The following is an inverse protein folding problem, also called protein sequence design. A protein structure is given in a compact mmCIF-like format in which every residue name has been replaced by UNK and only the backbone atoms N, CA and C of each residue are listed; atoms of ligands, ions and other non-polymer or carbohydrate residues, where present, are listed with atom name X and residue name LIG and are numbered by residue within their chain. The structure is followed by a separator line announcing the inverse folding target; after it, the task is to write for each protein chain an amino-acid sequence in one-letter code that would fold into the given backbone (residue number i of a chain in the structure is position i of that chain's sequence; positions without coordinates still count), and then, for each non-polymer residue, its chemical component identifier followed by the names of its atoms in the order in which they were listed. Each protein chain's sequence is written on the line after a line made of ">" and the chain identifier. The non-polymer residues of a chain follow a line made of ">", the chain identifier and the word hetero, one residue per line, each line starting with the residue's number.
data_IF_421474012648
#
_entry.id   IF_421474012648
#
_cell.length_a   1.000
_cell.length_b   1.000
_cell.length_c   1.000
_cell.angle_alpha   90.00
_cell.angle_beta   90.00
_cell.angle_gamma   90.00
#
_symmetry.space_group_name_H-M   'P 1'
#
loop_
_entity.id
_entity.type
_entity.pdbx_description
1 polymer ?
#
# COMPACT_ATOMS: atom_id res chain seq x y z
N UNK A 1 11.74 -56.57 -6.16
CA UNK A 1 12.55 -55.02 -6.35
C UNK A 1 10.64 -54.47 -5.47
N UNK A 2 11.40 -53.82 -3.98
CA UNK A 2 10.26 -53.36 -3.19
C UNK A 2 10.20 -51.85 -3.46
N UNK A 3 8.89 -51.87 -3.77
CA UNK A 3 8.53 -49.88 -3.58
C UNK A 3 8.20 -49.40 -2.37
N UNK A 4 9.04 -49.12 -1.24
CA UNK A 4 8.70 -48.26 -0.10
C UNK A 4 7.44 -46.77 -0.59
N UNK A 5 6.41 -46.86 0.21
CA UNK A 5 5.78 -46.31 0.17
C UNK A 5 6.29 -44.67 0.70
N UNK A 6 6.21 -43.53 0.09
CA UNK A 6 6.16 -42.17 0.18
C UNK A 6 5.54 -41.96 1.13
N UNK A 7 6.33 -41.25 2.25
CA UNK A 7 5.92 -40.38 4.05
C UNK A 7 4.66 -39.80 3.49
N UNK A 8 3.13 -40.29 3.69
CA UNK A 8 2.21 -39.45 3.47
C UNK A 8 2.27 -38.43 5.01
N UNK A 9 1.77 -36.87 4.36
CA UNK A 9 1.73 -36.30 5.42
C UNK A 9 2.66 -35.06 5.68
N UNK A 10 2.99 -33.85 5.07
CA UNK A 10 3.25 -32.75 6.23
C UNK A 10 2.23 -32.49 6.72
N UNK A 11 2.75 -32.05 8.48
CA UNK A 11 1.70 -31.86 8.93
C UNK A 11 0.34 -30.24 8.47
N UNK A 12 -0.53 -30.22 8.45
CA UNK A 12 -1.17 -29.27 8.23
C UNK A 12 -0.42 -28.09 9.51
N UNK A 13 -0.34 -26.83 9.08
CA UNK A 13 -0.33 -25.64 9.84
C UNK A 13 -1.32 -25.64 10.81
N UNK A 14 -0.95 -25.44 12.01
CA UNK A 14 -2.11 -25.76 13.33
C UNK A 14 -2.73 -24.36 12.68
N UNK A 15 -4.04 -25.06 12.22
CA UNK A 15 -5.30 -23.53 11.99
C UNK A 15 -5.25 -22.67 13.32
N UNK A 16 -4.69 -21.38 13.27
CA UNK A 16 -4.66 -20.46 14.48
C UNK A 16 -6.19 -20.19 14.04
N UNK A 17 -6.61 -20.31 15.69
CA UNK A 17 -7.76 -19.79 16.07
C UNK A 17 -8.00 -19.05 15.52
N UNK A 18 -8.95 -18.42 14.61
CA UNK A 18 -9.54 -17.17 13.80
C UNK A 18 -10.41 -16.53 15.32
N UNK A 19 -8.99 -15.07 15.76
CA UNK A 19 -10.08 -14.20 16.45
C UNK A 19 -10.66 -13.60 15.30
N UNK A 20 -11.71 -13.00 16.09
CA UNK A 20 -13.08 -12.07 15.31
C UNK A 20 -11.72 -11.13 15.82
N UNK A 21 -12.62 -9.93 14.51
CA UNK A 21 -12.67 -8.47 15.12
C UNK A 21 -12.66 -8.03 16.13
N UNK A 22 -11.70 -7.20 17.21
CA UNK A 22 -12.59 -6.87 18.29
C UNK A 22 -13.10 -4.81 18.11
N UNK A 23 -14.05 -5.25 17.78
CA UNK A 23 -14.57 -3.33 17.12
C UNK A 23 -14.51 -3.01 18.42
N UNK A 24 -14.78 -3.40 19.34
CA UNK A 24 -14.42 -2.32 20.82
C UNK A 24 -13.61 -1.50 21.20
N UNK A 25 -11.98 -2.37 20.83
CA UNK A 25 -10.51 -1.78 20.92
C UNK A 25 -10.87 -0.31 20.00
N UNK A 26 -11.42 -0.38 19.29
CA UNK A 26 -11.21 0.70 17.93
C UNK A 26 -12.43 1.88 17.94
N UNK A 27 -13.70 1.41 18.57
CA UNK A 27 -14.79 1.86 18.45
C UNK A 27 -14.64 3.34 19.12
N UNK A 28 -13.77 3.53 20.27
CA UNK A 28 -13.71 5.05 20.86
C UNK A 28 -12.87 5.80 19.54
N UNK A 29 -12.21 5.34 18.85
CA UNK A 29 -11.82 6.24 17.74
C UNK A 29 -12.55 6.88 16.65
N UNK A 30 -13.69 6.66 16.57
CA UNK A 30 -14.61 7.13 15.54
C UNK A 30 -16.10 7.56 16.49
N UNK A 31 -15.97 7.34 17.28
CA UNK A 31 -17.35 8.69 18.31
C UNK A 31 -16.56 9.93 18.06
N UNK A 32 -15.05 10.26 17.94
CA UNK A 32 -14.93 11.44 17.57
C UNK A 32 -13.38 11.47 16.83
N UNK A 33 -13.86 11.42 15.46
CA UNK A 33 -12.85 11.24 14.59
C UNK A 33 -11.69 12.15 14.51
N UNK A 34 -10.72 12.32 14.86
CA UNK A 34 -9.97 13.35 14.94
C UNK A 34 -8.71 13.09 13.46
N UNK A 35 -8.44 14.28 12.70
CA UNK A 35 -7.20 14.69 11.71
C UNK A 35 -5.66 15.12 12.22
N UNK A 36 -5.11 14.17 11.86
CA UNK A 36 -3.89 15.18 12.25
C UNK A 36 -3.48 16.04 10.90
N UNK A 37 -2.32 16.98 10.75
CA UNK A 37 -2.45 17.80 9.41
C UNK A 37 -1.97 17.22 8.42
N UNK A 38 -1.08 16.26 8.73
CA UNK A 38 -0.93 14.94 7.53
C UNK A 38 -2.01 14.77 6.78
N UNK A 39 -2.84 14.02 7.91
CA UNK A 39 -3.95 13.49 7.20
C UNK A 39 -5.02 14.77 6.64
N UNK A 40 -4.76 15.76 7.06
CA UNK A 40 -5.75 17.20 6.41
C UNK A 40 -5.19 17.30 5.65
N UNK A 41 -3.72 17.15 4.91
CA UNK A 41 -3.06 17.66 3.76
C UNK A 41 -3.39 16.49 3.08
N UNK A 42 -3.56 15.53 3.10
CA UNK A 42 -3.74 13.84 2.15
C UNK A 42 -4.76 14.62 2.19
N UNK A 43 -6.21 14.90 2.49
CA UNK A 43 -7.54 14.41 2.53
C UNK A 43 -8.30 15.70 1.78
N UNK A 44 -7.38 16.48 2.23
CA UNK A 44 -8.12 18.06 1.35
C UNK A 44 -7.62 18.61 0.63
N UNK A 45 -6.16 18.57 0.87
CA UNK A 45 -5.21 19.10 -0.76
C UNK A 45 -5.03 18.26 -2.06
N UNK A 46 -4.10 17.12 -1.03
CA UNK A 46 -4.31 16.22 -2.52
C UNK A 46 -4.76 15.62 -2.99
N UNK A 47 -6.10 14.87 -2.17
CA UNK A 47 -7.09 14.38 -2.75
C UNK A 47 -8.23 15.40 -2.88
N UNK A 48 -8.27 16.41 -2.54
CA UNK A 48 -9.75 17.35 -2.35
C UNK A 48 -10.77 17.21 -1.85
N UNK A 49 -10.89 16.37 -1.02
CA UNK A 49 -12.12 15.39 -0.68
C UNK A 49 -13.06 16.05 -0.14
N UNK A 50 -14.20 16.46 -0.20
CA UNK A 50 -15.56 16.99 -0.27
C UNK A 50 -15.34 16.68 1.64
N UNK A 51 -15.60 17.29 2.76
CA UNK A 51 -15.22 17.36 4.18
C UNK A 51 -16.43 16.39 4.74
N UNK A 52 -17.73 16.95 3.92
CA UNK A 52 -18.93 16.16 4.39
C UNK A 52 -19.12 14.44 3.88
N UNK A 53 -18.05 13.92 3.09
CA UNK A 53 -17.65 12.53 3.04
C UNK A 53 -16.79 12.20 3.75
N UNK A 54 -15.54 13.27 4.37
CA UNK A 54 -14.91 12.79 5.34
C UNK A 54 -15.78 12.69 6.29
N UNK A 55 -16.11 13.38 7.07
CA UNK A 55 -17.25 12.95 7.95
C UNK A 55 -18.46 11.36 7.76
N UNK A 56 -18.94 11.66 6.60
CA UNK A 56 -19.65 10.39 6.44
C UNK A 56 -18.78 8.90 6.73
N UNK A 57 -17.35 9.23 6.45
CA UNK A 57 -16.66 8.05 6.12
C UNK A 57 -16.29 8.30 7.37
N UNK A 58 -16.15 8.59 8.68
CA UNK A 58 -15.92 8.82 9.97
C UNK A 58 -14.09 8.45 9.93
N UNK A 59 -13.54 9.20 9.00
CA UNK A 59 -12.30 8.70 8.19
C UNK A 59 -10.99 9.33 9.82
N UNK A 60 -10.25 9.16 10.18
CA UNK A 60 -9.75 9.31 11.52
C UNK A 60 -8.30 8.98 11.15
N UNK A 61 -7.38 9.76 12.22
CA UNK A 61 -5.89 9.92 12.15
C UNK A 61 -5.21 9.31 13.41
N UNK A 62 -3.85 8.39 13.39
CA UNK A 62 -3.10 8.24 14.52
C UNK A 62 -1.19 8.49 14.26
N UNK A 63 -0.39 8.72 15.47
CA UNK A 63 0.52 8.23 14.80
C UNK A 63 1.20 7.49 15.98
N UNK A 64 1.81 6.33 15.02
CA UNK A 64 2.54 5.51 16.05
C UNK A 64 3.49 5.57 16.94
N UNK A 65 4.11 4.62 17.95
CA UNK A 65 4.92 4.96 18.59
C UNK A 65 6.79 5.05 17.94
N UNK A 66 6.69 5.12 16.19
CA UNK A 66 7.58 4.98 15.48
C UNK A 66 7.59 6.53 15.08
N UNK A 67 6.13 7.14 15.31
CA UNK A 67 6.22 8.49 14.12
C UNK A 67 5.54 8.32 13.17
N UNK A 68 4.96 7.45 12.68
CA UNK A 68 4.48 6.87 11.28
C UNK A 68 3.05 7.71 11.32
N UNK A 69 2.48 7.93 10.75
CA UNK A 69 1.25 8.58 10.10
C UNK A 69 0.13 7.84 9.35
N UNK A 70 -0.65 7.53 10.34
CA UNK A 70 -1.70 6.45 10.02
C UNK A 70 -3.25 6.98 9.59
N UNK A 71 -3.82 7.09 8.38
CA UNK A 71 -5.35 7.30 8.27
C UNK A 71 -5.96 5.67 8.49
N UNK A 72 -6.87 5.94 9.18
CA UNK A 72 -8.20 5.30 9.78
C UNK A 72 -9.23 5.31 8.68
N UNK A 73 -9.78 3.39 7.89
CA UNK A 73 -10.74 3.89 7.66
C UNK A 73 -11.70 2.84 8.01
N UNK A 74 -12.78 3.12 8.45
CA UNK A 74 -13.30 2.01 9.57
C UNK A 74 -14.22 1.02 8.36
N UNK A 75 -14.78 0.01 8.60
CA UNK A 75 -15.57 -0.70 7.72
C UNK A 75 -16.85 -0.77 8.29
N UNK A 76 -18.27 -0.60 7.88
CA UNK A 76 -19.28 -0.86 9.02
C UNK A 76 -20.08 -1.46 8.09
N UNK A 77 -21.31 -2.54 8.72
CA UNK A 77 -22.18 -3.15 7.71
C UNK A 77 -23.53 -2.34 7.83
N UNK A 78 -24.12 -3.07 7.24
CA UNK A 78 -25.91 -2.00 6.99
C UNK A 78 -26.36 -2.06 8.48
N UNK A 79 -26.30 -2.23 9.22
CA UNK A 79 -26.08 -2.16 10.80
C UNK A 79 -25.66 -1.26 11.48
N UNK A 80 -24.82 -0.38 11.04
CA UNK A 80 -23.92 0.66 11.61
C UNK A 80 -22.71 -0.13 12.55
N UNK A 81 -22.51 -1.13 12.36
CA UNK A 81 -21.41 -2.15 13.69
C UNK A 81 -20.03 -1.74 12.41
N UNK A 82 -19.25 -1.73 13.58
CA UNK A 82 -17.64 -1.58 13.14
C UNK A 82 -17.65 -2.93 13.07
N UNK A 83 -17.18 -3.64 11.50
CA UNK A 83 -16.54 -5.16 11.19
C UNK A 83 -15.11 -4.94 10.92
N UNK A 84 -14.51 -3.73 10.60
CA UNK A 84 -12.90 -3.75 10.58
C UNK A 84 -12.57 -2.55 9.90
N UNK A 85 -11.17 -2.55 9.79
CA UNK A 85 -10.57 -1.09 10.01
C UNK A 85 -9.59 -1.09 9.15
N UNK A 86 -9.35 -0.52 8.25
CA UNK A 86 -7.88 -0.24 7.25
C UNK A 86 -7.28 0.79 8.08
N UNK A 87 -5.79 0.92 8.41
CA UNK A 87 -4.52 1.70 8.26
C UNK A 87 -4.13 1.98 7.26
N UNK A 88 -3.95 2.77 6.36
CA UNK A 88 -3.26 3.84 5.87
C UNK A 88 -2.29 4.38 6.04
N UNK A 89 -0.87 3.63 5.68
CA UNK A 89 0.67 4.97 6.19
C UNK A 89 0.49 6.39 5.05
N UNK A 90 0.62 7.30 6.17
CA UNK A 90 0.42 8.21 4.78
C UNK A 90 2.13 9.02 4.54
N UNK A 91 3.11 8.09 5.41
CA UNK A 91 4.21 8.19 4.87
C UNK A 91 5.05 7.55 3.79
N UNK A 92 3.88 6.49 3.48
CA UNK A 92 4.51 5.24 2.78
C UNK A 92 4.97 6.39 1.24
N UNK A 93 6.23 5.96 0.59
CA UNK A 93 7.07 6.32 -0.08
C UNK A 93 6.75 5.35 -1.20
N UNK A 94 6.37 4.88 -2.16
CA UNK A 94 6.50 4.27 -3.54
C UNK A 94 7.69 4.06 -3.88
N UNK A 95 8.67 2.87 -3.82
CA UNK A 95 9.82 2.82 -4.50
C UNK A 95 9.44 3.07 -5.83
N UNK A 96 10.57 3.17 -6.51
CA UNK A 96 10.50 2.88 -7.93
C UNK A 96 10.52 1.48 -8.37
N UNK A 97 9.81 1.52 -9.27
CA UNK A 97 9.77 -0.01 -9.70
C UNK A 97 10.89 -0.74 -9.93
N UNK A 98 11.14 -2.04 -9.55
CA UNK A 98 12.41 -2.26 -9.33
C UNK A 98 12.90 -3.25 -11.25
N UNK A 99 12.30 -2.88 -11.79
CA UNK A 99 12.84 -3.24 -13.42
C UNK A 99 13.57 -1.88 -13.67
N UNK A 100 13.74 -1.00 -13.25
CA UNK A 100 15.04 -0.21 -13.82
C UNK A 100 16.42 -0.61 -13.15
N UNK A 101 16.05 -1.74 -12.26
CA UNK A 101 17.51 -2.06 -11.87
C UNK A 101 18.19 -3.17 -12.61
N UNK A 102 17.01 -3.84 -12.98
CA UNK A 102 17.52 -5.20 -14.02
C UNK A 102 18.03 -4.96 -15.56
N UNK A 103 17.66 -3.86 -15.89
CA UNK A 103 18.23 -3.24 -17.18
C UNK A 103 19.27 -2.81 -16.96
N UNK A 104 19.72 -1.96 -15.65
CA UNK A 104 21.08 -1.36 -15.57
C UNK A 104 22.09 -2.82 -15.39
N UNK A 105 22.03 -4.04 -14.46
CA UNK A 105 22.78 -4.82 -14.30
C UNK A 105 22.88 -5.85 -15.56
N UNK A 106 21.72 -6.22 -16.16
CA UNK A 106 22.15 -6.66 -18.06
C UNK A 106 22.88 -5.90 -18.95
N UNK A 107 22.89 -4.38 -18.56
CA UNK A 107 24.05 -3.85 -19.76
C UNK A 107 25.32 -3.44 -18.81
N UNK A 108 25.43 -3.95 -17.54
CA UNK A 108 26.94 -3.83 -16.83
C UNK A 108 27.13 -5.37 -17.47
N UNK A 109 26.53 -6.28 -17.01
CA UNK A 109 27.03 -7.39 -17.28
C UNK A 109 27.88 -7.89 -18.81
N UNK A 110 27.27 -7.30 -20.00
CA UNK A 110 27.41 -7.29 -21.51
C UNK A 110 28.22 -6.41 -22.06
N UNK A 111 29.23 -5.53 -20.96
CA UNK A 111 30.42 -5.03 -21.20
C UNK A 111 31.72 -5.82 -20.69
N UNK A 112 31.65 -6.29 -20.11
CA UNK A 112 32.61 -7.18 -19.54
C UNK A 112 33.38 -8.72 -20.19
N UNK A 113 32.24 -9.22 -21.52
CA UNK A 113 33.22 -10.24 -22.15
C UNK A 113 33.12 -10.23 -23.47
N UNK A 114 33.51 -8.55 -23.87
CA UNK A 114 34.04 -8.50 -25.43
C UNK A 114 35.26 -7.83 -25.30
N UNK A 115 36.56 -8.47 -24.70
CA UNK A 115 37.65 -7.88 -24.68
C UNK A 115 39.08 -9.06 -24.03
N UNK A 116 39.17 -10.12 -25.35
CA UNK A 116 40.22 -11.40 -25.25
C UNK A 116 40.54 -11.85 -26.16
N UNK A 117 40.68 -11.16 -27.31
CA UNK A 117 41.90 -11.77 -28.53
C UNK A 117 41.81 -11.00 -29.63
N UNK A 118 43.16 -10.21 -29.20
CA UNK A 118 44.18 -10.50 -30.42
C UNK A 118 45.83 -10.12 -29.88
N UNK A 119 46.76 -10.83 -30.32
CA UNK A 119 48.45 -10.74 -30.03
C UNK A 119 48.72 -9.33 -30.56
N UNK A 120 49.38 -8.93 -30.03
CA UNK A 120 50.62 -8.00 -30.71
C UNK A 120 51.49 -7.49 -29.33
N UNK A 121 52.70 -7.68 -29.26
CA UNK A 121 54.06 -7.45 -28.61
C UNK A 121 54.82 -6.45 -29.54
N UNK A 122 55.98 -5.83 -29.21
CA UNK A 122 55.90 -4.26 -28.29
C UNK A 122 56.62 -3.53 -28.88
N UNK A 123 57.30 -2.02 -28.16
CA UNK A 123 58.01 -2.23 -28.20
C UNK A 123 57.99 -0.94 -27.14
N UNK A 124 59.34 -0.78 -26.43
CA UNK A 124 60.28 -0.02 -25.55
C UNK A 124 59.98 1.67 -25.16
N UNK A 125 60.46 2.19 -24.33
CA UNK A 125 61.20 2.88 -23.86
C UNK A 125 60.89 4.29 -22.92
N UNK A 126 61.58 4.16 -21.34
CA UNK A 126 62.34 4.85 -21.05
C UNK A 126 61.84 6.05 -20.19
N UNK A 127 62.29 6.14 -19.01
CA UNK A 127 62.87 7.05 -18.01
C UNK A 127 62.03 8.19 -17.69
N UNK A 128 62.06 9.03 -16.70
CA UNK A 128 63.28 9.26 -15.56
C UNK A 128 62.24 9.33 -14.31
N UNK A 129 62.94 9.33 -12.99
CA UNK A 129 63.48 10.09 -12.13
C UNK A 129 63.01 11.24 -11.35
N UNK A 130 62.54 11.58 -9.65
CA UNK A 130 63.73 11.40 -8.59
C UNK A 130 62.89 12.08 -8.00
N UNK A 131 62.97 11.71 -6.71
CA UNK A 131 63.98 12.23 -4.90
C UNK A 131 63.16 13.26 -4.57
N UNK A 132 62.71 12.48 -3.25
CA UNK A 132 63.86 12.61 -2.37
C UNK A 132 62.90 13.38 -1.15
N UNK A 133 63.19 13.31 0.14
CA UNK A 133 64.06 13.94 1.44
C UNK A 133 62.64 13.69 2.40
N UNK A 134 63.10 12.55 3.82
CA UNK A 134 63.88 12.89 5.00
C UNK A 134 63.40 13.77 5.42
N UNK A 135 63.42 14.00 6.69
CA UNK A 135 64.15 13.67 8.04
C UNK A 135 63.25 13.90 9.27
N UNK A 136 63.43 13.51 10.20
CA UNK A 136 63.53 13.10 11.29
C UNK A 136 62.73 13.70 12.55
N UNK A 137 62.69 13.40 13.63
CA UNK A 137 62.49 13.42 15.27
C UNK A 137 63.08 14.08 16.06
N UNK A 138 63.19 13.71 16.89
CA UNK A 138 62.74 13.20 18.24
C UNK A 138 62.07 13.92 19.74
N UNK A 139 62.12 12.84 20.80
CA UNK A 139 62.37 13.24 22.13
C UNK A 139 60.94 13.80 23.13
N UNK A 140 60.29 13.25 24.01
CA UNK A 140 61.12 12.54 25.49
C UNK A 140 60.00 12.37 26.24
N UNK A 141 59.49 11.25 27.24
CA UNK A 141 59.54 11.53 28.86
C UNK A 141 58.28 10.60 29.25
N UNK A 142 57.92 9.33 30.00
CA UNK A 142 57.90 8.94 30.76
C UNK A 142 57.75 9.63 31.84
N UNK A 143 57.43 8.88 33.13
CA UNK A 143 56.23 7.32 33.03
C UNK A 143 55.81 6.93 34.07
N UNK A 144 55.17 6.37 34.03
CA UNK A 144 54.03 4.99 34.67
C UNK A 144 53.05 5.79 36.01
N UNK A 145 51.29 5.17 35.56
CA UNK A 145 51.23 4.12 36.67
C UNK A 145 50.11 3.26 36.31
N UNK A 146 50.25 2.04 36.38
CA UNK A 146 49.02 1.21 36.33
C UNK A 146 48.01 1.25 36.62
N UNK A 147 46.57 0.65 35.93
CA UNK A 147 45.55 0.66 37.05
C UNK A 147 44.34 -0.57 35.48
N UNK A 148 44.54 -1.78 36.21
CA UNK A 148 43.58 -2.71 35.53
C UNK A 148 42.08 -2.68 35.14
N UNK A 149 41.71 -2.50 34.49
CA UNK A 149 40.22 -2.56 34.07
C UNK A 149 39.89 -3.32 33.35
N UNK A 150 38.81 -4.31 33.05
CA UNK A 150 38.54 -5.82 32.08
C UNK A 150 38.10 -5.04 30.81
N UNK A 151 39.00 -5.74 30.18
CA UNK A 151 38.22 -5.80 28.44
C UNK A 151 36.79 -6.02 28.29
N UNK A 152 36.05 -5.15 28.41
CA UNK A 152 34.33 -5.41 27.97
C UNK A 152 35.18 -5.08 26.16
N UNK A 153 34.69 -6.37 25.51
CA UNK A 153 34.42 -5.88 24.22
C UNK A 153 32.99 -4.90 23.39
N UNK A 154 33.81 -3.96 22.85
CA UNK A 154 32.28 -3.50 22.18
C UNK A 154 31.67 -4.25 21.55
N UNK A 155 30.30 -4.32 22.54
CA UNK A 155 28.89 -4.93 21.56
C UNK A 155 28.72 -4.44 20.53
N UNK A 156 28.81 -4.80 18.95
CA UNK A 156 28.66 -4.55 17.70
C UNK A 156 26.58 -4.34 18.43
N UNK A 157 26.62 -3.26 17.41
CA UNK A 157 24.75 -2.75 17.65
C UNK A 157 25.27 -3.11 16.36
N UNK A 158 24.03 -4.02 16.24
CA UNK A 158 23.28 -4.46 15.00
C UNK A 158 22.46 -3.06 14.27
N UNK A 159 23.22 -2.42 13.55
CA UNK A 159 21.99 -1.64 13.11
C UNK A 159 20.81 -2.12 12.15
N UNK A 160 20.26 -2.59 12.80
CA UNK A 160 19.05 -2.98 12.16
C UNK A 160 18.33 -1.77 11.05
N UNK A 161 18.21 -2.04 9.86
CA UNK A 161 17.83 -0.90 8.87
C UNK A 161 16.23 -0.93 9.44
N UNK A 162 15.78 -0.03 9.51
CA UNK A 162 14.43 -0.24 9.95
C UNK A 162 13.60 -0.19 8.93
N UNK A 163 13.15 -1.73 8.94
CA UNK A 163 12.33 -2.67 8.00
C UNK A 163 10.92 -1.26 7.95
N UNK A 164 10.94 -0.96 6.37
CA UNK A 164 10.03 -0.54 6.09
C UNK A 164 8.52 -0.93 6.06
N UNK A 165 7.90 0.34 6.97
CA UNK A 165 6.42 0.58 7.03
C UNK A 165 5.94 -0.34 6.08
N UNK A 166 4.70 -0.94 6.07
CA UNK A 166 3.86 -1.53 4.94
C UNK A 166 2.72 -0.57 4.58
N UNK A 167 2.41 -0.56 3.62
CA UNK A 167 1.89 0.99 2.89
C UNK A 167 0.01 0.91 3.55
N UNK A 168 -0.37 -0.35 3.61
CA UNK A 168 -1.60 -0.71 4.64
C UNK A 168 -1.36 -1.70 5.56
N UNK A 169 -2.30 -1.41 6.64
CA UNK A 169 -2.03 -2.57 7.65
C UNK A 169 -3.80 -2.97 8.45
N UNK A 170 -3.92 -3.99 8.51
CA UNK A 170 -5.43 -4.76 8.77
C UNK A 170 -5.17 -5.22 10.15
N UNK A 171 -6.10 -4.54 11.30
CA UNK A 171 -6.08 -5.39 12.45
C UNK A 171 -6.35 -6.59 11.83
N UNK A 172 -6.08 -7.71 12.92
CA UNK A 172 -6.52 -9.30 13.20
C UNK A 172 -8.14 -9.01 13.34
N UNK A 173 -8.42 -10.24 12.34
CA UNK A 173 -10.42 -10.90 12.07
C UNK A 173 -11.24 -9.28 11.62
N UNK A 174 -10.18 -8.23 10.83
CA UNK A 174 -10.67 -7.62 10.68
C UNK A 174 -11.58 -7.78 8.89
N UNK A 175 -12.72 -7.81 8.72
CA UNK A 175 -13.89 -7.42 7.68
C UNK A 175 -13.51 -6.71 6.47
N UNK A 176 -12.95 -6.79 5.67
CA UNK A 176 -12.61 -5.30 4.77
C UNK A 176 -12.73 -5.97 2.97
N UNK A 177 -13.86 -6.44 3.23
CA UNK A 177 -14.61 -7.27 1.86
C UNK A 177 -15.60 -6.08 1.10
N UNK A 178 -16.37 -5.41 1.79
CA UNK A 178 -17.23 -4.73 1.05
C UNK A 178 -17.42 -3.48 1.56
N UNK A 179 -16.54 -1.89 1.48
CA UNK A 179 -16.72 -0.50 2.11
C UNK A 179 -17.46 -0.06 1.37
N UNK A 180 -18.28 1.22 2.88
CA UNK A 180 -19.27 1.86 2.80
C UNK A 180 -20.61 1.03 2.85
N UNK A 181 -20.87 0.13 3.13
CA UNK A 181 -22.78 -0.62 3.07
C UNK A 181 -23.45 0.21 4.09
N UNK A 182 -22.97 1.57 4.45
CA UNK A 182 -23.95 2.08 5.03
C UNK A 182 -25.16 3.29 4.37
N UNK A 183 -24.20 3.35 3.03
CA UNK A 183 -24.80 3.94 1.48
C UNK A 183 -26.06 3.11 1.13
N UNK A 184 -25.85 2.13 1.05
CA UNK A 184 -27.02 1.26 0.58
C UNK A 184 -28.27 1.46 1.30
N UNK A 185 -28.34 1.86 1.95
CA UNK A 185 -29.46 2.12 2.52
C UNK A 185 -30.42 3.43 2.35
N UNK A 186 -29.47 4.02 1.70
CA UNK A 186 -29.33 5.48 1.42
C UNK A 186 -30.21 5.89 -0.18
N UNK A 187 -30.17 4.69 -0.88
CA UNK A 187 -30.22 4.43 -2.26
C UNK A 187 -31.95 4.14 -2.47
N UNK A 188 -32.01 5.70 -3.83
CA UNK A 188 -33.66 5.05 -3.86
C UNK A 188 -34.06 4.37 -4.87
N UNK A 189 -34.85 3.51 -5.66
CA UNK A 189 -35.38 2.94 -6.75
C UNK A 189 -34.98 3.50 -7.89
N UNK A 190 -33.82 2.82 -8.75
CA UNK A 190 -33.60 3.65 -10.03
C UNK A 190 -31.79 3.81 -9.57
N UNK A 191 -31.76 4.37 -8.63
CA UNK A 191 -30.63 5.48 -8.58
C UNK A 191 -29.54 4.27 -8.76
N UNK A 192 -28.43 4.79 -9.35
CA UNK A 192 -27.08 4.21 -9.87
C UNK A 192 -26.17 3.80 -8.43
N UNK A 193 -25.96 3.02 -8.19
CA UNK A 193 -24.84 2.66 -7.11
C UNK A 193 -22.82 2.53 -8.34
N UNK A 194 -22.62 3.10 -7.21
CA UNK A 194 -21.05 2.79 -7.92
C UNK A 194 -19.92 2.16 -7.59
N UNK A 195 -19.26 0.90 -8.14
CA UNK A 195 -18.20 0.13 -7.40
C UNK A 195 -17.03 0.91 -8.02
N UNK A 196 -16.07 0.95 -6.66
CA UNK A 196 -14.90 1.45 -6.85
C UNK A 196 -13.95 -0.24 -6.50
N UNK A 197 -12.44 -0.01 -6.93
CA UNK A 197 -11.52 -1.14 -6.47
C UNK A 197 -11.19 -0.43 -5.24
N UNK A 198 -10.84 0.73 -4.89
CA UNK A 198 -10.10 1.08 -3.68
C UNK A 198 -10.84 2.09 -2.67
N UNK A 199 -10.51 2.58 -1.39
CA UNK A 199 -11.39 3.52 -0.68
C UNK A 199 -11.25 4.46 -1.07
N UNK A 200 -9.92 5.53 -1.71
CA UNK A 200 -9.68 6.37 -1.98
C UNK A 200 -10.70 6.64 -3.25
N UNK A 201 -10.87 6.03 -4.26
CA UNK A 201 -11.92 6.05 -5.32
C UNK A 201 -13.14 6.18 -4.64
N UNK A 202 -13.61 5.39 -4.06
CA UNK A 202 -15.09 5.92 -3.42
C UNK A 202 -15.05 7.28 -2.57
N UNK A 203 -14.40 7.85 -1.91
CA UNK A 203 -14.33 9.00 -1.22
C UNK A 203 -14.18 10.06 -2.38
N UNK A 204 -13.91 9.57 -3.27
CA UNK A 204 -13.73 10.50 -4.67
C UNK A 204 -15.06 10.42 -5.28
N UNK A 205 -15.63 9.36 -5.51
CA UNK A 205 -16.71 9.27 -6.46
C UNK A 205 -17.92 9.53 -5.25
N UNK A 206 -17.77 9.58 -3.63
CA UNK A 206 -18.85 10.80 -3.10
C UNK A 206 -18.81 11.61 -3.20
N UNK A 207 -17.42 12.66 -3.41
CA UNK A 207 -17.37 13.87 -3.34
C UNK A 207 -17.85 14.54 -4.49
N UNK A 208 -17.70 13.57 -5.68
CA UNK A 208 -18.85 13.71 -6.95
C UNK A 208 -20.23 14.29 -6.72
N UNK A 209 -20.67 13.47 -5.61
CA UNK A 209 -22.05 13.09 -5.46
C UNK A 209 -22.64 12.10 -5.91
N UNK A 210 -21.88 10.96 -6.61
CA UNK A 210 -22.48 9.72 -6.26
C UNK A 210 -22.58 8.77 -5.33
N UNK A 211 -22.83 7.67 -5.24
CA UNK A 211 -23.06 6.86 -4.12
C UNK A 211 -22.39 6.07 -4.50
N UNK A 212 -21.51 5.16 -3.76
CA UNK A 212 -20.15 4.48 -4.07
C UNK A 212 -19.87 3.18 -3.04
N UNK A 213 -19.38 2.31 -3.69
CA UNK A 213 -19.21 1.41 -2.30
C UNK A 213 -17.76 0.89 -3.22
N UNK A 214 -16.69 0.32 -2.48
CA UNK A 214 -15.71 -0.17 -2.58
C UNK A 214 -15.27 -1.94 -2.53
N UNK A 215 -14.61 -2.27 -3.51
CA UNK A 215 -14.38 -3.85 -3.49
C UNK A 215 -13.09 -4.24 -3.82
N UNK A 216 -12.14 -4.01 -3.25
CA UNK A 216 -10.73 -4.05 -3.05
C UNK A 216 -10.33 -5.75 -4.07
N UNK A 217 -11.07 -6.57 -3.37
CA UNK A 217 -10.61 -7.92 -4.53
C UNK A 217 -12.60 -8.56 -4.29
N UNK A 218 -12.73 -9.17 -5.65
CA UNK A 218 -13.75 -10.51 -5.70
C UNK A 218 -13.92 -11.51 -4.75
N UNK A 219 -12.29 -11.69 -4.64
CA UNK A 219 -12.31 -13.05 -3.33
C UNK A 219 -12.39 -12.67 -2.18
N UNK A 220 -12.36 -11.28 -1.51
CA UNK A 220 -12.82 -10.42 -0.16
C UNK A 220 -14.19 -10.33 0.04
N UNK A 221 -14.95 -10.77 -0.70
CA UNK A 221 -16.38 -10.46 -0.99
C UNK A 221 -17.06 -11.88 -0.22
N UNK A 222 -17.97 -11.69 0.85
CA UNK A 222 -18.43 -12.72 1.08
C UNK A 222 -19.91 -13.38 0.33
N UNK A 223 -20.61 -14.27 0.80
CA UNK A 223 -21.72 -14.42 -0.18
C UNK A 223 -23.27 -13.47 0.61
N UNK A 224 -22.53 -13.23 1.79
CA UNK A 224 -23.84 -12.49 2.36
C UNK A 224 -23.65 -11.10 1.92
N UNK A 225 -22.37 -10.81 1.45
CA UNK A 225 -22.47 -9.21 0.60
C UNK A 225 -22.71 -9.22 -0.76
N UNK A 226 -22.33 -10.80 -1.33
CA UNK A 226 -22.76 -10.53 -2.99
C UNK A 226 -24.55 -10.84 -2.81
N UNK A 227 -25.42 -11.21 -1.65
CA UNK A 227 -26.79 -11.44 -1.67
C UNK A 227 -27.14 -10.00 -1.62
N UNK A 228 -26.64 -9.63 -0.73
CA UNK A 228 -27.10 -8.29 0.11
C UNK A 228 -26.99 -7.15 -1.63
N UNK A 229 -26.31 -7.33 -2.34
CA UNK A 229 -26.39 -6.26 -4.03
C UNK A 229 -26.73 -7.45 -4.13
N UNK A 230 -27.13 -8.14 -4.70
CA UNK A 230 -28.37 -8.58 -5.56
C UNK A 230 -29.68 -8.40 -5.19
N UNK A 231 -29.70 -8.84 -3.69
CA UNK A 231 -31.43 -7.99 -3.37
C UNK A 231 -31.87 -7.01 -3.47
N UNK A 232 -30.70 -5.54 -3.63
CA UNK A 232 -30.78 -4.64 -3.67
C UNK A 232 -31.00 -4.10 -5.10
N UNK A 233 -30.15 -4.86 -6.25
CA UNK A 233 -30.69 -4.73 -7.52
C UNK A 233 -32.29 -5.38 -7.53
N UNK A 234 -32.35 -6.31 -7.42
CA UNK A 234 -33.92 -6.81 -7.61
C UNK A 234 -34.88 -5.84 -7.27
N UNK A 235 -34.46 -5.49 -5.72
CA UNK A 235 -35.68 -4.63 -4.96
C UNK A 235 -36.06 -3.33 -5.52
N UNK A 236 -34.98 -2.55 -5.91
CA UNK A 236 -34.63 -1.32 -6.05
C UNK A 236 -34.38 -0.63 -7.66
N UNK A 237 -34.04 -1.68 -8.54
CA UNK A 237 -33.64 -1.84 -9.82
C UNK A 237 -32.28 -1.06 -10.26
N UNK A 238 -31.62 -0.93 -8.88
CA UNK A 238 -30.14 -0.24 -8.99
C UNK A 238 -29.32 -0.47 -10.10
N UNK A 239 -28.92 -0.07 -10.99
CA UNK A 239 -28.09 -0.17 -12.03
C UNK A 239 -26.73 -0.34 -11.40
N UNK A 240 -25.74 -1.12 -11.35
CA UNK A 240 -24.38 -1.09 -11.12
C UNK A 240 -23.99 -0.57 -11.97
N UNK A 241 -22.17 0.40 -12.12
CA UNK A 241 -21.67 0.93 -12.59
C UNK A 241 -19.99 0.92 -11.73
N UNK A 242 -19.05 0.94 -12.69
CA UNK A 242 -17.86 0.47 -12.79
C UNK A 242 -16.82 1.84 -13.19
N UNK A 243 -15.78 2.54 -12.59
CA UNK A 243 -14.54 2.72 -13.62
C UNK A 243 -13.84 1.86 -13.09
N UNK A 244 -13.60 0.48 -13.77
CA UNK A 244 -12.03 -0.02 -13.10
C UNK A 244 -10.69 0.86 -13.31
N UNK A 245 -9.62 0.18 -12.35
CA UNK A 245 -8.33 0.73 -12.52
C UNK A 245 -8.09 0.92 -13.98
N UNK A 246 -6.94 1.54 -14.72
CA UNK A 246 -6.31 1.53 -15.98
C UNK A 246 -5.59 0.65 -16.34
N UNK A 247 -5.23 -0.77 -15.40
CA UNK A 247 -4.15 -1.53 -15.57
C UNK A 247 -4.86 -2.99 -15.53
N UNK A 248 -4.11 -3.90 -15.57
CA UNK A 248 -4.77 -5.61 -16.14
C UNK A 248 -5.61 -6.06 -14.80
N UNK A 249 -4.88 -5.49 -13.26
CA UNK A 249 -5.43 -6.14 -12.37
C UNK A 249 -7.60 -5.52 -12.20
N UNK A 250 -7.02 -4.47 -12.51
CA UNK A 250 -8.30 -3.57 -12.56
C UNK A 250 -9.71 -4.25 -12.95
N UNK A 251 -9.10 -4.05 -14.80
CA UNK A 251 -9.89 -4.97 -15.84
C UNK A 251 -10.58 -6.33 -15.08
N UNK A 252 -9.32 -6.77 -14.70
CA UNK A 252 -9.22 -8.56 -14.02
C UNK A 252 -10.80 -8.44 -12.76
N UNK A 253 -10.52 -7.39 -12.38
CA UNK A 253 -11.55 -7.10 -11.10
C UNK A 253 -13.06 -7.16 -11.35
N UNK A 254 -13.19 -5.79 -12.23
CA UNK A 254 -14.11 -5.89 -13.16
C UNK A 254 -14.93 -6.93 -13.91
N UNK A 255 -14.19 -8.27 -14.43
CA UNK A 255 -14.68 -8.93 -15.48
C UNK A 255 -14.98 -10.16 -13.89
N UNK A 256 -14.43 -10.30 -12.81
CA UNK A 256 -15.17 -11.15 -12.10
C UNK A 256 -16.35 -10.25 -11.24
N UNK A 257 -16.38 -9.48 -11.23
CA UNK A 257 -17.58 -8.78 -10.28
C UNK A 257 -18.78 -8.69 -11.04
N UNK A 258 -18.60 -8.69 -12.69
CA UNK A 258 -19.48 -8.90 -13.77
C UNK A 258 -20.03 -10.11 -13.59
N UNK A 259 -19.36 -11.03 -13.17
CA UNK A 259 -20.17 -12.30 -13.22
C UNK A 259 -20.74 -12.55 -11.78
N UNK A 260 -20.72 -11.74 -10.37
CA UNK A 260 -21.23 -11.94 -9.71
C UNK A 260 -22.18 -11.11 -9.16
N UNK A 261 -22.29 -9.83 -10.33
CA UNK A 261 -22.83 -8.63 -9.99
C UNK A 261 -23.86 -9.11 -11.53
N UNK A 262 -25.55 -8.61 -11.16
CA UNK A 262 -25.77 -8.54 -12.59
C UNK A 262 -25.73 -7.18 -13.05
N UNK A 263 -26.07 -6.95 -14.50
CA UNK A 263 -25.74 -5.65 -15.09
C UNK A 263 -24.78 -4.57 -14.62
N UNK A 264 -23.68 -5.16 -14.39
CA UNK A 264 -22.63 -4.39 -14.04
C UNK A 264 -21.95 -3.64 -15.27
N UNK A 265 -21.99 -2.28 -15.23
CA UNK A 265 -21.43 -1.80 -16.51
C UNK A 265 -20.38 -1.22 -16.09
N UNK A 266 -19.15 -1.21 -17.72
CA UNK A 266 -18.28 -0.48 -17.55
C UNK A 266 -18.14 0.61 -17.82
N UNK A 267 -17.38 1.39 -17.47
CA UNK A 267 -17.07 2.70 -17.46
C UNK A 267 -15.54 2.73 -17.97
N UNK A 268 -15.42 3.67 -19.34
CA UNK A 268 -14.03 4.09 -19.70
C UNK A 268 -13.04 5.52 -18.30
N UNK A 269 -12.38 4.77 -18.05
CA UNK A 269 -11.30 6.65 -17.52
C UNK A 269 -11.10 7.14 -18.68
N UNK A 270 -11.16 8.41 -18.67
CA UNK A 270 -10.42 9.49 -19.96
C UNK A 270 -9.02 9.39 -19.76
N UNK A 271 -8.23 9.27 -21.02
CA UNK A 271 -6.78 9.30 -21.05
C UNK A 271 -5.87 10.32 -20.47
N UNK A 272 -4.75 9.26 -19.85
CA UNK A 272 -4.29 10.03 -18.68
C UNK A 272 -4.55 9.77 -17.43
N UNK A 273 -5.65 9.63 -17.01
CA UNK A 273 -6.44 8.79 -15.81
C UNK A 273 -6.15 7.23 -15.81
N UNK A 274 -5.29 6.80 -14.38
CA UNK A 274 -5.11 5.80 -13.58
C UNK A 274 -6.20 4.87 -13.29
N UNK A 275 -6.66 5.35 -12.37
CA UNK A 275 -8.04 5.25 -11.26
C UNK A 275 -8.84 6.83 -11.43
N UNK A 276 -10.25 6.57 -10.60
CA UNK A 276 -11.13 7.38 -10.54
C UNK A 276 -10.61 8.56 -9.80
N UNK A 277 -9.84 8.60 -8.58
CA UNK A 277 -9.19 9.40 -8.28
C UNK A 277 -8.41 10.63 -8.94
N UNK A 278 -7.58 9.92 -9.77
CA UNK A 278 -7.01 10.77 -10.89
C UNK A 278 -8.24 11.67 -11.57
N UNK A 279 -8.96 10.78 -12.37
CA UNK A 279 -10.00 11.56 -13.06
C UNK A 279 -10.85 12.75 -12.23
N UNK A 280 -11.32 12.63 -11.08
CA UNK A 280 -12.23 13.53 -9.68
C UNK A 280 -10.92 14.66 -9.69
N UNK A 281 -9.41 14.35 -9.52
CA UNK A 281 -8.39 15.63 -9.56
C UNK A 281 -8.31 16.25 -10.28
N UNK A 282 -8.79 15.52 -11.72
CA UNK A 282 -8.69 16.54 -13.09
C UNK A 282 -9.59 17.64 -13.59
N UNK A 283 -11.46 16.80 -13.06
CA UNK A 283 -12.07 17.75 -13.04
C UNK A 283 -12.37 18.99 -11.96
N UNK A 284 -11.92 18.12 -10.86
CA UNK A 284 -12.07 19.66 -9.25
C UNK A 284 -10.71 20.46 -9.84
N UNK A 285 -9.73 20.04 -10.68
CA UNK A 285 -8.57 21.55 -11.38
C UNK A 285 -9.34 22.61 -11.97
N UNK A 286 -9.97 22.07 -12.53
CA UNK A 286 -10.89 22.77 -13.82
C UNK A 286 -11.84 23.86 -12.95
N UNK A 287 -12.49 23.25 -12.31
CA UNK A 287 -13.84 24.31 -11.96
C UNK A 287 -12.89 25.65 -11.13
N UNK A 288 -11.62 25.80 -10.57
CA UNK A 288 -11.33 26.53 -9.63
C UNK A 288 -11.00 27.50 -10.40
N UNK A 289 -10.63 27.31 -11.73
CA UNK A 289 -10.04 28.50 -12.82
C UNK A 289 -11.23 28.96 -13.34
N UNK A 290 -12.19 29.28 -13.29
CA UNK A 290 -13.24 29.83 -13.56
C UNK A 290 -13.91 29.90 -12.53
#
# INVERSE_FOLDING_TARGET
>A
MRIDPLPLSRPRPREEAYKPFDAARYARFFEHPWLSDPARQFLFQERRLDPRVVAWCRLTSWTDRHGTHWLQTPYYDTHMRLVGLQNRNLDYKKSAPAEAQTTARATAGMVSQIDSRTDAQPISEKENQTTSGMVCGPTSGGPAQANSASHMAPATASSSEPMAQPRFRFPQGSRCGLYNQPVLLRLRPGEPLWITEGCSDCWAMLSSGRKAVAIPSATTLHDAEVRLLRDLHDRLSTPFHMYPDADVPGERLFLQLRDLLPGLTHHHLPPGCKDFSDYYLSITKNKKSL
#
